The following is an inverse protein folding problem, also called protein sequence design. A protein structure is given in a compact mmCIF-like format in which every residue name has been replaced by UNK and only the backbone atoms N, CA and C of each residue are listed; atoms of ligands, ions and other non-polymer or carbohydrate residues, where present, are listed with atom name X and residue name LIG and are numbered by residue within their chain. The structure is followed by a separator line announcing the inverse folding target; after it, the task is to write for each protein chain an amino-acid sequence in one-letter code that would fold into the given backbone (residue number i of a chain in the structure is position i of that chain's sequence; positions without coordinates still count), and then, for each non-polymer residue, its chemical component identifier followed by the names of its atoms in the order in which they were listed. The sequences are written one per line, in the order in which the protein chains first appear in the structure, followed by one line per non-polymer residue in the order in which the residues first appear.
data_IF_278726384053
#
_entry.id   IF_278726384053
#
_cell.length_a   1.000
_cell.length_b   1.000
_cell.length_c   1.000
_cell.angle_alpha   90.00
_cell.angle_beta   90.00
_cell.angle_gamma   90.00
#
_symmetry.space_group_name_H-M   'P 1'
#
loop_
_entity.id
_entity.type
_entity.pdbx_description
1 polymer ?
#
# COMPACT_ATOMS: atom_id res chain seq x y z
N UNK A 1 0.40 -7.70 10.08
CA UNK A 1 -0.39 -8.23 9.15
C UNK A 1 0.31 -8.61 8.37
N UNK A 2 0.99 -7.97 7.46
CA UNK A 2 2.11 -8.68 6.40
C UNK A 2 2.13 -10.61 6.68
N UNK A 3 2.76 -10.37 7.71
CA UNK A 3 3.09 -12.23 7.94
C UNK A 3 2.67 -13.34 8.28
N UNK A 4 1.22 -12.77 8.39
CA UNK A 4 0.11 -13.74 8.49
C UNK A 4 -1.09 -14.09 7.26
N UNK A 5 -0.67 -13.30 5.97
CA UNK A 5 -0.93 -13.54 4.56
C UNK A 5 0.62 -14.10 3.82
N UNK A 6 1.33 -13.80 4.04
CA UNK A 6 2.92 -14.47 3.71
C UNK A 6 2.71 -15.99 4.09
N UNK A 7 2.17 -16.00 5.25
CA UNK A 7 1.95 -17.31 5.79
C UNK A 7 0.98 -18.37 5.60
N UNK A 8 -0.25 -17.68 5.06
CA UNK A 8 -1.52 -17.81 4.19
C UNK A 8 -0.96 -18.65 2.55
N UNK A 9 -0.41 -17.68 2.53
CA UNK A 9 0.12 -18.22 0.75
C UNK A 9 0.78 -19.38 0.71
N UNK A 10 1.99 -19.17 1.53
CA UNK A 10 2.78 -20.34 2.13
C UNK A 10 2.37 -21.50 1.81
N UNK A 11 1.19 -21.78 2.80
CA UNK A 11 0.85 -23.01 3.24
C UNK A 11 -0.44 -23.21 2.03
N UNK A 12 -0.57 -22.86 1.07
CA UNK A 12 -1.42 -22.92 -0.17
C UNK A 12 -0.23 -23.74 -0.92
N UNK A 13 0.88 -23.84 -0.78
CA UNK A 13 1.84 -24.17 -1.85
C UNK A 13 2.07 -23.97 -3.06
N UNK A 14 3.27 -23.62 -3.53
CA UNK A 14 3.82 -22.94 -5.56
C UNK A 14 2.76 -22.66 -5.89
N UNK A 15 1.87 -22.18 -5.73
CA UNK A 15 0.49 -21.93 -6.61
C UNK A 15 1.29 -20.40 -7.18
N UNK A 16 1.51 -19.80 -8.88
CA UNK A 16 1.52 -18.71 -8.70
C UNK A 16 0.76 -17.17 -8.45
N UNK A 17 1.21 -16.24 -7.87
CA UNK A 17 0.25 -15.45 -7.31
C UNK A 17 0.64 -13.77 -7.30
N UNK A 18 0.34 -13.10 -6.54
CA UNK A 18 0.75 -11.61 -6.00
C UNK A 18 0.51 -11.46 -4.80
N UNK A 19 1.27 -10.66 -4.26
CA UNK A 19 1.49 -9.82 -2.80
C UNK A 19 1.52 -8.59 -2.72
N UNK A 20 0.71 -7.94 -2.32
CA UNK A 20 1.02 -6.64 -1.91
C UNK A 20 0.78 -5.97 -0.01
N UNK A 21 2.20 -5.46 0.06
CA UNK A 21 2.85 -5.09 1.62
C UNK A 21 2.28 -4.01 1.58
N UNK A 22 1.92 -3.41 2.81
CA UNK A 22 1.62 -2.34 3.13
C UNK A 22 2.64 -1.26 3.49
N UNK A 23 3.81 -0.99 3.27
CA UNK A 23 5.52 -0.24 4.19
C UNK A 23 6.42 -0.74 3.34
N UNK A 24 7.29 -1.88 3.72
CA UNK A 24 8.15 -2.09 3.48
C UNK A 24 8.29 -4.06 2.66
N UNK A 25 9.10 -4.20 1.89
CA UNK A 25 9.29 -5.72 0.95
C UNK A 25 10.72 -6.13 1.17
N UNK A 26 11.64 -5.62 2.05
CA UNK A 26 12.55 -6.73 2.49
C UNK A 26 12.48 -8.01 2.61
N UNK A 27 13.30 -8.32 2.14
CA UNK A 27 13.43 -10.38 2.21
C UNK A 27 12.17 -10.94 1.34
N UNK A 28 11.88 -10.56 0.83
CA UNK A 28 10.26 -11.16 1.03
C UNK A 28 10.72 -11.48 -1.13
N UNK A 29 10.70 -10.39 -1.62
CA UNK A 29 11.51 -10.37 -3.14
C UNK A 29 11.54 -11.37 -3.56
N UNK A 30 13.08 -11.85 -3.22
CA UNK A 30 13.81 -13.27 -3.29
C UNK A 30 13.58 -14.00 -2.97
N UNK A 31 13.02 -14.43 -1.70
CA UNK A 31 12.47 -16.17 -1.17
C UNK A 31 11.10 -16.32 -2.44
N UNK A 32 10.31 -15.30 -2.45
CA UNK A 32 9.16 -15.49 -3.63
C UNK A 32 9.36 -15.18 -5.32
N UNK A 33 10.15 -15.10 -5.92
CA UNK A 33 10.20 -15.03 -7.26
C UNK A 33 10.68 -16.13 -7.49
N UNK A 34 11.15 -16.46 -7.83
CA UNK A 34 11.84 -18.62 -8.21
C UNK A 34 10.01 -18.86 -8.22
N UNK A 35 9.21 -18.87 -7.03
CA UNK A 35 7.67 -19.73 -6.90
C UNK A 35 6.90 -18.96 -7.53
N UNK A 36 7.09 -18.19 -8.81
CA UNK A 36 6.36 -17.29 -9.37
C UNK A 36 5.11 -16.25 -8.84
N UNK A 37 5.87 -15.91 -7.94
CA UNK A 37 4.96 -15.12 -6.81
C UNK A 37 5.72 -13.87 -6.61
N UNK A 38 5.08 -12.72 -7.44
CA UNK A 38 5.24 -11.37 -7.78
C UNK A 38 4.87 -10.66 -6.18
N UNK A 39 5.72 -9.72 -5.79
CA UNK A 39 5.91 -8.96 -4.12
C UNK A 39 6.24 -7.69 -4.35
N UNK A 40 5.35 -6.74 -3.98
CA UNK A 40 5.07 -5.28 -4.33
C UNK A 40 4.89 -5.02 -3.18
N UNK A 41 5.35 -3.52 -2.69
CA UNK A 41 4.88 -2.46 -1.49
C UNK A 41 3.92 -1.06 -2.66
N UNK A 42 3.06 -0.85 -1.63
CA UNK A 42 1.85 0.36 -1.62
C UNK A 42 2.46 0.93 -0.30
N UNK A 43 2.33 2.58 -0.67
CA UNK A 43 2.76 3.14 0.47
C UNK A 43 2.07 4.39 0.22
N UNK A 44 1.03 4.35 0.90
CA UNK A 44 -0.02 5.50 1.55
C UNK A 44 0.21 6.64 2.33
N UNK A 45 -0.39 7.80 1.31
CA UNK A 45 0.09 8.98 2.32
C UNK A 45 -0.71 8.95 3.34
N UNK A 46 -1.33 10.25 3.91
CA UNK A 46 -2.28 10.80 4.69
C UNK A 46 -3.47 10.38 4.18
N UNK A 47 -3.97 9.31 5.06
CA UNK A 47 -5.38 8.79 4.97
C UNK A 47 -6.17 8.79 5.87
N UNK A 48 -7.73 9.27 5.61
CA UNK A 48 -8.48 9.89 6.59
C UNK A 48 -9.38 7.57 7.13
N UNK A 49 -9.49 7.97 8.75
CA UNK A 49 -9.25 6.50 8.92
C UNK A 49 -9.93 6.53 10.22
N UNK A 50 -11.17 6.14 11.17
CA UNK A 50 -11.54 6.60 12.28
C UNK A 50 -10.43 6.78 12.92
N UNK A 51 -9.73 6.59 13.19
CA UNK A 51 -8.07 6.66 13.82
C UNK A 51 -7.49 8.26 13.62
N UNK A 52 -7.29 8.84 12.24
CA UNK A 52 -7.03 9.98 11.78
C UNK A 52 -8.07 11.09 11.86
N UNK A 53 -9.44 10.15 11.81
CA UNK A 53 -10.21 11.51 12.43
C UNK A 53 -10.37 11.76 13.37
N UNK A 54 -10.27 10.94 14.46
CA UNK A 54 -9.96 11.08 16.06
C UNK A 54 -9.45 12.51 16.47
N UNK A 55 -7.74 11.87 15.90
CA UNK A 55 -6.84 12.70 15.54
C UNK A 55 -7.08 14.29 15.35
N UNK A 56 -7.72 14.33 14.05
CA UNK A 56 -8.02 15.66 13.62
C UNK A 56 -9.42 16.43 13.99
N UNK A 57 -10.32 15.76 14.52
CA UNK A 57 -11.36 16.23 15.31
C UNK A 57 -10.95 16.85 17.04
N UNK A 58 -9.80 16.15 17.35
CA UNK A 58 -9.49 16.60 18.85
C UNK A 58 -8.43 17.81 18.31
N UNK A 59 -7.49 18.01 17.21
CA UNK A 59 -6.68 18.97 17.08
C UNK A 59 -7.38 19.30 15.47
N UNK A 60 -7.81 20.38 15.67
CA UNK A 60 -8.29 20.76 13.82
C UNK A 60 -7.26 21.24 13.16
N UNK A 61 -6.05 22.29 13.82
CA UNK A 61 -5.16 22.51 13.01
C UNK A 61 -4.51 21.31 12.31
N UNK A 62 -4.45 20.22 12.97
CA UNK A 62 -3.74 18.67 12.27
C UNK A 62 -4.43 18.92 10.40
N UNK A 63 -5.73 18.89 10.84
CA UNK A 63 -6.76 18.61 9.38
C UNK A 63 -5.76 19.55 8.04
N UNK A 64 -6.17 20.84 8.71
CA UNK A 64 -5.64 22.03 7.86
C UNK A 64 -4.06 21.88 7.19
N UNK A 65 -3.26 21.45 8.11
CA UNK A 65 -1.69 20.80 7.91
C UNK A 65 -1.56 20.14 7.10
N UNK A 66 -2.00 18.62 7.32
CA UNK A 66 -1.83 17.37 6.86
C UNK A 66 -2.45 17.70 5.33
N UNK A 67 -3.73 18.17 5.00
CA UNK A 67 -4.44 18.64 3.59
C UNK A 67 -3.78 19.64 2.88
N UNK A 68 -3.17 20.58 3.62
CA UNK A 68 -2.37 21.67 2.59
C UNK A 68 -1.13 21.11 2.24
N UNK A 69 -0.71 19.97 3.13
CA UNK A 69 0.81 19.48 2.78
C UNK A 69 0.48 18.48 1.13
N UNK A 70 -0.61 18.02 0.99
CA UNK A 70 -0.74 16.79 0.04
C UNK A 70 -1.32 17.97 -0.83
N UNK A 71 -1.11 17.61 -2.34
CA UNK A 71 -0.87 18.52 -3.67
C UNK A 71 -2.26 18.51 -3.94
N UNK A 72 -2.85 16.99 -4.11
CA UNK A 72 -4.21 16.69 -4.28
C UNK A 72 -5.05 17.58 -3.71
N UNK A 73 -4.83 18.60 -2.12
CA UNK A 73 -5.66 19.06 -1.54
C UNK A 73 -6.65 18.35 -0.34
N UNK A 74 -6.50 16.92 -0.51
CA UNK A 74 -7.49 16.55 0.31
C UNK A 74 -6.49 15.29 0.86
N UNK A 75 -6.98 14.55 1.92
CA UNK A 75 -6.82 13.36 2.58
C UNK A 75 -6.64 12.06 1.39
N UNK A 76 -6.25 11.22 1.64
CA UNK A 76 -6.42 9.88 0.76
C UNK A 76 -8.05 9.33 1.64
N UNK A 77 -8.96 8.41 0.64
CA UNK A 77 -9.55 7.59 1.75
C UNK A 77 -9.27 6.04 1.38
N UNK A 78 -9.41 4.91 2.63
CA UNK A 78 -9.00 3.42 2.23
C UNK A 78 -9.85 2.89 0.92
N UNK A 79 -10.76 3.63 0.30
CA UNK A 79 -11.23 3.31 -1.02
C UNK A 79 -10.31 3.55 -2.25
N UNK A 80 -9.22 4.55 -1.61
CA UNK A 80 -8.27 5.52 -2.95
C UNK A 80 -7.24 4.16 -3.22
N UNK A 81 -6.98 2.93 -2.10
CA UNK A 81 -6.18 2.51 -2.36
C UNK A 81 -6.56 0.88 -3.09
N UNK A 82 -7.99 0.91 -3.51
CA UNK A 82 -8.46 -0.30 -4.11
C UNK A 82 -8.22 -0.47 -5.13
N UNK A 83 -8.45 0.59 -5.70
CA UNK A 83 -7.21 0.32 -7.95
C UNK A 83 -5.80 -0.04 -7.50
N UNK A 84 -5.11 0.75 -7.28
CA UNK A 84 -3.76 0.25 -7.17
C UNK A 84 -3.30 -1.41 -6.48
N UNK A 85 -4.33 -1.68 -5.27
CA UNK A 85 -4.08 -2.83 -4.77
C UNK A 85 -4.18 -3.86 -6.18
N UNK A 86 -5.38 -3.64 -6.76
CA UNK A 86 -6.62 -4.62 -7.57
C UNK A 86 -5.42 -4.48 -9.03
N UNK A 87 -4.47 -4.02 -9.22
CA UNK A 87 -3.90 -3.26 -10.68
C UNK A 87 -2.29 -4.21 -10.35
N UNK A 88 -2.09 -4.13 -8.76
CA UNK A 88 -0.48 -4.59 -8.59
C UNK A 88 -1.57 -6.25 -8.43
N UNK A 89 -2.11 -6.79 -7.84
CA UNK A 89 -2.74 -8.31 -8.20
C UNK A 89 -2.87 -8.63 -9.39
N UNK A 90 -3.64 -7.86 -10.50
CA UNK A 90 -3.94 -8.43 -11.40
C UNK A 90 -2.56 -8.78 -12.66
N UNK A 91 -2.88 -9.21 -13.78
CA UNK A 91 -2.59 -9.40 -14.56
C UNK A 91 -1.64 -8.33 -15.62
N UNK A 92 -1.91 -7.28 -15.09
CA UNK A 92 -1.64 -5.96 -15.84
C UNK A 92 -0.40 -5.65 -15.11
N UNK A 93 0.18 -6.52 -14.05
CA UNK A 93 1.16 -6.04 -13.44
C UNK A 93 1.70 -7.38 -13.35
N UNK A 94 1.91 -8.39 -14.43
CA UNK A 94 2.89 -9.25 -14.34
C UNK A 94 4.16 -9.52 -14.86
N UNK A 95 4.88 -8.36 -14.67
CA UNK A 95 6.10 -8.39 -14.47
C UNK A 95 6.53 -7.18 -13.73
N UNK A 96 5.83 -6.99 -12.49
CA UNK A 96 5.84 -5.99 -11.48
C UNK A 96 6.19 -6.95 -10.42
N UNK A 97 7.80 -6.78 -9.77
CA UNK A 97 7.78 -7.13 -8.13
C UNK A 97 9.05 -6.37 -8.02
N UNK A 98 8.70 -6.14 -6.30
CA UNK A 98 9.77 -5.52 -6.48
C UNK A 98 9.82 -4.06 -6.21
N UNK A 99 8.26 -3.30 -6.90
CA UNK A 99 8.10 -1.94 -6.79
C UNK A 99 7.51 -1.62 -5.64
N UNK A 100 7.65 -0.13 -5.19
CA UNK A 100 6.57 0.78 -4.26
C UNK A 100 6.29 1.54 -5.08
N UNK A 101 5.15 1.53 -4.84
CA UNK A 101 4.13 2.13 -5.13
C UNK A 101 3.14 3.28 -4.31
N UNK A 102 3.64 4.62 -4.40
CA UNK A 102 2.84 5.86 -4.01
C UNK A 102 1.76 6.08 -4.13
N UNK A 103 0.90 6.18 -2.79
CA UNK A 103 -0.23 6.11 -3.11
C UNK A 103 -0.77 7.48 -2.42
N UNK A 104 0.07 9.06 -2.52
CA UNK A 104 0.25 9.97 -1.39
C UNK A 104 -0.64 11.10 -1.84
N UNK A 105 -1.01 11.23 -2.90
CA UNK A 105 -2.18 12.61 -3.34
C UNK A 105 -0.55 13.11 -3.76
N UNK A 106 0.44 13.59 -3.77
CA UNK A 106 1.76 14.17 -4.55
C UNK A 106 2.69 14.06 -3.03
N UNK A 107 1.91 13.74 -1.50
CA UNK A 107 2.78 14.43 -0.48
C UNK A 107 4.36 14.63 -0.55
N UNK A 108 4.79 13.20 -1.32
CA UNK A 108 6.42 13.09 -1.06
C UNK A 108 7.25 13.49 -2.18
N UNK A 109 6.21 14.38 -2.83
CA UNK A 109 7.99 14.65 -4.26
C UNK A 109 7.66 16.02 -3.84
N UNK A 110 7.25 17.01 -3.02
CA UNK A 110 7.23 18.51 -2.58
C UNK A 110 8.10 19.05 -1.63
#
# INVERSE_FOLDING_TARGET
MATAVARHLAARGNAPGSMVLVGSMSGAVVNWAPAGVRVNCLSPGYMETPLTGALMDAQPALRQQWTGGVPMGRLGAPTDLAGPVVFMLSDAASYMTGADLRVDGGYTII
#
